data_IF_902888568142
#
_entry.id   IF_902888568142
#
_cell.length_a   1.000
_cell.length_b   1.000
_cell.length_c   1.000
_cell.angle_alpha   90.00
_cell.angle_beta   90.00
_cell.angle_gamma   90.00
#
_symmetry.space_group_name_H-M   'P 1'
#
loop_
_entity.id
_entity.type
_entity.pdbx_description
1 polymer ?
#
# COMPACT_ATOMS: atom_id res chain seq x y z
N UNK A 1 -11.04 -12.15 8.36
CA UNK A 1 -11.92 -12.55 7.47
C UNK A 1 -12.12 -12.02 6.38
N UNK A 2 -12.47 -11.92 4.91
CA UNK A 2 -12.72 -10.51 3.85
C UNK A 2 -13.56 -9.31 4.54
N UNK A 3 -14.30 -9.82 5.09
CA UNK A 3 -15.29 -8.76 5.74
C UNK A 3 -14.83 -7.63 6.34
N UNK A 4 -14.09 -8.43 7.43
CA UNK A 4 -12.96 -7.40 8.43
C UNK A 4 -12.16 -6.38 7.74
N UNK A 5 -11.18 -6.74 6.92
CA UNK A 5 -10.51 -6.31 5.98
C UNK A 5 -11.37 -5.03 5.36
N UNK A 6 -12.38 -4.59 4.87
CA UNK A 6 -13.06 -4.00 3.96
C UNK A 6 -13.83 -2.91 5.21
N UNK A 7 -13.96 -3.58 6.36
CA UNK A 7 -14.58 -2.32 7.36
C UNK A 7 -13.17 -1.22 8.00
N UNK A 8 -11.99 -2.47 8.16
CA UNK A 8 -10.79 -1.62 8.74
C UNK A 8 -10.27 -0.73 7.22
N UNK A 9 -10.26 -1.24 6.13
CA UNK A 9 -9.66 -0.14 5.02
C UNK A 9 -10.64 1.28 4.89
N UNK A 10 -10.50 1.73 6.12
CA UNK A 10 -11.29 2.72 5.87
C UNK A 10 -10.15 4.29 5.59
N UNK A 11 -10.45 5.72 5.08
CA UNK A 11 -9.00 6.50 5.07
C UNK A 11 -9.27 6.88 6.46
N UNK A 12 -7.76 6.61 6.65
CA UNK A 12 -7.14 7.04 7.92
C UNK A 12 -6.66 8.52 7.69
N UNK A 13 -6.45 9.61 8.60
CA UNK A 13 -6.30 10.74 8.57
C UNK A 13 -5.11 10.95 9.82
N UNK A 14 -4.22 10.00 10.13
CA UNK A 14 -3.58 10.47 11.67
C UNK A 14 -3.04 8.92 11.83
N UNK A 15 -1.60 9.04 11.75
CA UNK A 15 -0.34 8.39 11.59
C UNK A 15 0.10 8.20 12.76
N UNK A 16 0.39 7.04 13.71
CA UNK A 16 1.70 6.76 14.50
C UNK A 16 2.88 7.21 14.19
N UNK A 17 3.87 8.28 14.55
CA UNK A 17 5.01 8.84 13.90
C UNK A 17 6.43 7.81 14.56
N UNK A 18 5.85 7.08 15.88
CA UNK A 18 6.71 6.56 16.85
C UNK A 18 7.05 5.02 16.40
N UNK A 19 6.63 4.40 15.30
CA UNK A 19 6.48 3.46 14.57
C UNK A 19 7.05 3.36 13.47
N UNK A 20 8.29 2.94 13.52
CA UNK A 20 9.15 2.55 12.05
C UNK A 20 8.54 1.58 11.20
N UNK A 21 8.19 1.70 10.16
CA UNK A 21 7.88 0.65 8.78
C UNK A 21 8.63 0.10 8.00
N UNK A 22 9.54 -1.31 8.59
CA UNK A 22 10.15 -1.27 7.64
C UNK A 22 10.32 -2.04 6.29
N UNK A 23 11.93 -1.50 5.36
CA UNK A 23 11.49 -1.52 4.22
C UNK A 23 10.91 -2.83 3.56
N UNK A 24 11.40 -4.17 3.93
CA UNK A 24 10.80 -5.06 3.20
C UNK A 24 8.85 -4.95 3.47
N UNK A 25 8.03 -4.44 4.72
CA UNK A 25 6.78 -4.49 4.34
C UNK A 25 6.77 -3.70 3.43
N UNK A 26 7.03 -2.13 3.32
CA UNK A 26 6.75 -1.44 1.92
C UNK A 26 7.24 -2.05 0.95
N UNK A 27 8.07 -2.71 0.67
CA UNK A 27 8.14 -3.95 -0.62
C UNK A 27 7.15 -4.48 -1.26
N UNK A 28 6.39 -5.22 0.17
CA UNK A 28 5.31 -6.50 0.16
C UNK A 28 4.34 -5.68 -0.59
N UNK A 29 4.05 -4.03 0.30
CA UNK A 29 2.63 -3.57 -0.29
C UNK A 29 2.89 -3.17 -1.63
N UNK A 30 4.00 -2.67 -2.11
CA UNK A 30 4.07 -2.33 -3.90
C UNK A 30 3.86 -3.55 -4.08
N UNK A 31 4.60 -5.03 -3.92
CA UNK A 31 3.74 -6.11 -4.64
C UNK A 31 2.91 -6.60 -4.98
N UNK A 32 2.49 -6.01 -3.57
CA UNK A 32 0.45 -6.42 -3.56
C UNK A 32 -0.72 -5.36 -4.64
N UNK A 33 0.01 -4.09 -4.55
CA UNK A 33 -0.28 -3.43 -5.54
C UNK A 33 -0.11 -3.09 -6.87
N UNK A 34 0.90 -4.16 -7.34
CA UNK A 34 1.14 -4.16 -8.75
C UNK A 34 0.09 -5.24 -9.33
N UNK A 35 0.11 -6.23 -8.31
CA UNK A 35 -1.52 -7.40 -8.90
C UNK A 35 -2.61 -6.89 -9.23
N UNK A 36 -2.59 -5.45 -8.83
CA UNK A 36 -4.07 -4.77 -9.26
C UNK A 36 -4.37 -4.91 -10.81
N UNK A 37 -5.49 -4.93 -11.50
CA UNK A 37 -5.89 -5.05 -12.88
C UNK A 37 -5.56 -3.64 -13.18
N UNK A 38 -4.73 -3.28 -14.41
CA UNK A 38 -5.13 -1.72 -15.22
C UNK A 38 -5.61 -1.82 -15.93
N UNK A 39 -6.01 -0.40 -16.90
CA UNK A 39 -6.45 -0.11 -18.17
C UNK A 39 -5.51 -0.91 -19.48
N UNK A 40 -6.25 -2.04 -20.05
CA UNK A 40 -4.98 -2.97 -20.60
C UNK A 40 -3.55 -4.02 -20.45
N UNK A 41 -3.67 -4.06 -18.96
CA UNK A 41 -2.56 -4.23 -18.00
C UNK A 41 -1.49 -3.31 -18.52
N UNK A 42 -1.33 -2.57 -18.49
CA UNK A 42 -0.14 -1.14 -19.07
C UNK A 42 0.58 -1.04 -17.71
N UNK A 43 -0.08 -1.30 -16.90
CA UNK A 43 0.77 -1.07 -15.02
C UNK A 43 1.98 -0.06 -15.22
N UNK A 44 0.90 1.64 -15.50
CA UNK A 44 1.60 2.68 -15.70
C UNK A 44 1.46 3.95 -14.62
N UNK A 45 1.55 2.51 -13.35
CA UNK A 45 1.68 3.89 -12.11
C UNK A 45 3.34 3.24 -11.87
N UNK A 46 4.02 4.66 -11.30
CA UNK A 46 5.13 4.79 -10.36
C UNK A 46 5.34 4.57 -9.02
N UNK A 47 5.91 3.80 -8.01
CA UNK A 47 5.60 3.86 -7.03
C UNK A 47 6.79 4.82 -6.69
N UNK A 48 6.67 5.95 -6.05
CA UNK A 48 8.05 6.78 -5.03
C UNK A 48 8.10 6.44 -3.87
N UNK A 49 8.91 5.98 -3.46
CA UNK A 49 9.56 6.22 -1.83
C UNK A 49 10.17 7.80 -1.30
N UNK A 50 9.65 8.55 -0.51
CA UNK A 50 9.85 9.68 -0.03
C UNK A 50 11.20 9.09 0.58
N UNK A 51 12.44 9.30 0.34
CA UNK A 51 13.73 9.33 1.28
C UNK A 51 13.95 10.00 2.32
N UNK A 52 13.75 9.83 3.35
CA UNK A 52 14.74 10.69 4.73
C UNK A 52 16.54 9.91 4.59
#
# INVERSE_FOLDING_TARGET
MIRDLVIENRSCRRFYQDVAIELATLRELVDLARLSASAANRQPLKYCKNGS
#
